data_IF_117683209001
#
_entry.id   IF_117683209001
#
_cell.length_a   1.000
_cell.length_b   1.000
_cell.length_c   1.000
_cell.angle_alpha   90.00
_cell.angle_beta   90.00
_cell.angle_gamma   90.00
#
_symmetry.space_group_name_H-M   'P 1'
#
loop_
_entity.id
_entity.type
_entity.pdbx_description
1 polymer ?
#
# COMPACT_ATOMS: atom_id res chain seq x y z
N UNK A 1 26.25 17.51 29.40
CA UNK A 1 26.54 16.21 29.12
C UNK A 1 25.96 16.02 28.37
N UNK A 2 26.09 16.14 26.83
CA UNK A 2 25.19 15.74 25.69
C UNK A 2 24.90 14.12 25.86
N UNK A 3 24.09 14.11 25.80
CA UNK A 3 23.19 12.92 25.37
C UNK A 3 23.38 12.92 23.80
N UNK A 4 24.22 12.14 23.21
CA UNK A 4 24.26 11.29 22.04
C UNK A 4 23.06 10.74 22.16
N UNK A 5 21.76 11.18 21.47
CA UNK A 5 20.97 10.07 20.96
C UNK A 5 21.62 9.63 19.62
N UNK A 6 21.35 7.96 19.55
CA UNK A 6 22.14 6.74 18.68
C UNK A 6 21.30 7.57 17.39
N UNK A 7 22.57 7.71 16.49
CA UNK A 7 22.03 8.11 14.93
C UNK A 7 21.13 7.17 14.09
N UNK A 8 20.98 6.02 14.84
CA UNK A 8 20.19 4.98 14.30
C UNK A 8 18.80 5.77 14.03
N UNK A 9 18.12 6.37 14.39
CA UNK A 9 17.05 7.20 14.13
C UNK A 9 17.24 7.89 12.96
N UNK A 10 18.13 8.05 12.27
CA UNK A 10 18.15 8.69 10.90
C UNK A 10 17.61 7.95 9.35
N UNK A 11 18.43 6.65 10.11
CA UNK A 11 18.57 5.55 9.28
C UNK A 11 17.11 4.58 8.97
N UNK A 12 16.51 4.51 9.87
CA UNK A 12 14.78 3.45 10.35
C UNK A 12 14.11 5.02 9.54
N UNK A 13 13.70 4.69 8.02
CA UNK A 13 12.58 5.75 7.30
C UNK A 13 11.63 4.50 7.80
N UNK A 14 11.06 4.88 8.92
CA UNK A 14 9.43 5.21 9.13
C UNK A 14 8.57 3.93 8.36
N UNK A 15 8.49 2.85 9.22
CA UNK A 15 8.29 1.60 8.45
C UNK A 15 7.11 1.29 8.48
N UNK A 16 5.75 1.63 8.72
CA UNK A 16 4.54 1.09 8.53
C UNK A 16 3.65 1.57 7.15
N UNK A 17 2.95 1.52 6.35
CA UNK A 17 2.48 2.08 5.59
C UNK A 17 1.05 1.06 5.19
N UNK A 18 0.04 2.40 5.04
CA UNK A 18 -1.15 2.16 4.87
C UNK A 18 -2.09 3.00 4.00
N UNK A 19 -3.56 2.37 3.87
CA UNK A 19 -4.44 3.60 2.82
C UNK A 19 -4.84 4.76 3.84
N UNK A 20 -4.11 5.75 3.52
CA UNK A 20 -4.47 7.12 4.42
C UNK A 20 -5.32 7.67 3.85
N UNK A 21 -6.60 8.07 4.50
CA UNK A 21 -7.85 8.96 3.92
C UNK A 21 -7.75 10.39 5.09
N UNK A 22 -8.57 11.39 4.60
CA UNK A 22 -8.49 12.84 6.01
C UNK A 22 -9.12 12.18 6.56
N UNK A 23 -8.09 12.41 8.26
CA UNK A 23 -8.33 12.21 9.50
C UNK A 23 -8.58 10.36 9.87
N UNK A 24 -8.46 9.47 9.15
CA UNK A 24 -8.56 8.22 8.74
C UNK A 24 -6.85 7.39 8.39
N UNK A 25 -6.35 6.30 8.72
CA UNK A 25 -5.46 5.61 8.06
C UNK A 25 -5.88 4.15 8.37
N UNK A 26 -5.89 2.83 7.33
CA UNK A 26 -5.93 2.04 7.45
C UNK A 26 -4.65 1.10 7.44
N UNK A 27 -3.80 0.86 8.20
CA UNK A 27 -2.42 0.38 8.10
C UNK A 27 -2.60 -0.99 7.64
N UNK A 28 -1.92 -1.43 6.25
CA UNK A 28 -1.00 -2.23 5.42
C UNK A 28 -0.22 -3.40 5.88
N UNK A 29 0.61 -2.74 6.43
CA UNK A 29 1.79 -3.60 6.88
C UNK A 29 2.99 -2.81 6.42
N UNK A 30 4.35 -2.96 6.37
CA UNK A 30 5.97 -2.64 6.64
C UNK A 30 6.09 -2.41 4.79
N UNK A 31 6.94 -1.69 5.12
CA UNK A 31 7.44 -0.70 3.26
C UNK A 31 7.20 -2.01 2.44
N UNK A 32 8.26 -3.38 3.16
CA UNK A 32 8.68 -4.41 2.44
C UNK A 32 6.99 -5.27 1.97
N UNK A 33 6.17 -5.22 2.86
CA UNK A 33 5.18 -5.71 3.13
C UNK A 33 4.55 -4.83 1.25
N UNK A 34 4.27 -3.47 1.54
CA UNK A 34 3.59 -3.14 0.65
C UNK A 34 4.22 -3.19 -1.05
N UNK A 35 5.64 -3.23 -1.17
CA UNK A 35 6.08 -3.55 -2.14
C UNK A 35 5.67 -4.88 -2.91
N UNK A 36 6.37 -5.82 -1.79
CA UNK A 36 6.11 -7.47 -2.12
C UNK A 36 4.32 -7.35 -2.62
N UNK A 37 3.51 -6.74 -2.37
CA UNK A 37 2.47 -6.92 -3.29
C UNK A 37 2.22 -6.15 -4.21
N UNK A 38 2.95 -4.67 -4.63
CA UNK A 38 3.11 -4.45 -5.74
C UNK A 38 3.82 -5.54 -7.01
N UNK A 39 4.70 -5.94 -6.45
CA UNK A 39 5.61 -6.21 -7.35
C UNK A 39 5.20 -7.79 -7.48
N UNK A 40 4.54 -8.21 -6.90
CA UNK A 40 3.73 -9.51 -6.96
C UNK A 40 2.69 -9.45 -7.84
N UNK A 41 1.54 -8.57 -8.07
CA UNK A 41 0.92 -8.51 -8.84
C UNK A 41 1.39 -8.06 -9.96
N UNK A 42 2.30 -7.44 -10.70
CA UNK A 42 3.03 -6.84 -11.81
C UNK A 42 3.59 -8.17 -12.28
N UNK A 43 4.57 -9.15 -11.52
CA UNK A 43 4.84 -9.77 -12.01
C UNK A 43 4.01 -11.09 -12.15
N UNK A 44 2.62 -11.62 -11.47
CA UNK A 44 1.27 -12.34 -12.21
C UNK A 44 1.01 -11.79 -13.39
N UNK A 45 0.61 -10.26 -13.58
CA UNK A 45 0.21 -9.69 -14.95
C UNK A 45 1.36 -10.26 -16.25
N UNK A 46 2.71 -9.73 -15.85
CA UNK A 46 3.66 -10.07 -16.58
C UNK A 46 3.66 -11.17 -17.37
N UNK A 47 3.59 -12.55 -16.18
CA UNK A 47 3.22 -13.91 -16.22
C UNK A 47 2.24 -14.55 -17.33
N UNK A 48 1.55 -13.92 -17.09
CA UNK A 48 -0.38 -13.86 -18.05
C UNK A 48 -0.90 -14.65 -17.00
N UNK A 49 -0.76 -14.46 -15.76
CA UNK A 49 -1.68 -15.63 -14.42
C UNK A 49 -2.85 -14.71 -14.28
N UNK A 50 -2.70 -13.21 -13.86
CA UNK A 50 -3.80 -12.22 -14.02
C UNK A 50 -3.76 -11.71 -14.99
N UNK A 51 -4.85 -11.07 -15.73
CA UNK A 51 -5.48 -10.13 -16.50
C UNK A 51 -5.07 -8.91 -16.38
N UNK A 52 -4.49 -7.97 -17.05
CA UNK A 52 -4.16 -6.62 -16.86
C UNK A 52 -5.33 -5.96 -17.14
N UNK A 53 -6.13 -6.17 -16.16
CA UNK A 53 -7.54 -5.32 -15.60
C UNK A 53 -7.72 -4.65 -14.64
N UNK A 54 -6.53 -4.45 -13.99
CA UNK A 54 -6.54 -4.04 -12.66
C UNK A 54 -5.43 -2.35 -12.66
N UNK A 55 -5.58 -1.33 -13.25
CA UNK A 55 -4.59 -0.69 -13.41
C UNK A 55 -5.15 0.71 -12.09
N UNK A 56 -6.18 0.36 -11.34
CA UNK A 56 -6.39 1.20 -10.66
C UNK A 56 -6.31 0.83 -9.02
N UNK A 57 -5.59 -0.09 -9.07
CA UNK A 57 -4.60 -0.83 -8.07
C UNK A 57 -3.50 -0.75 -8.31
N UNK A 58 -3.18 -1.28 -9.46
CA UNK A 58 -1.52 -1.44 -9.70
C UNK A 58 -1.11 0.07 -9.95
N UNK A 59 -1.85 0.85 -10.82
CA UNK A 59 -1.07 1.63 -10.95
C UNK A 59 -1.28 2.88 -9.80
N UNK A 60 -2.95 3.26 -10.14
CA UNK A 60 -3.37 4.68 -9.83
C UNK A 60 -3.06 4.79 -7.72
N UNK A 61 -3.70 3.35 -6.94
CA UNK A 61 -3.10 3.32 -5.73
C UNK A 61 -1.86 2.81 -5.37
N UNK A 62 -0.89 2.89 -6.01
CA UNK A 62 0.18 2.56 -6.34
C UNK A 62 1.28 4.03 -6.34
N UNK A 63 0.58 4.78 -7.37
CA UNK A 63 1.06 6.31 -8.14
C UNK A 63 0.60 7.52 -7.64
N UNK A 64 -0.53 7.15 -7.79
CA UNK A 64 -1.49 8.14 -7.82
C UNK A 64 -2.32 8.42 -6.94
N UNK A 65 -3.40 7.88 -6.81
CA UNK A 65 -4.58 7.78 -5.46
C UNK A 65 -6.07 7.40 -6.69
N UNK A 66 -6.76 6.86 -5.50
CA UNK A 66 -8.46 7.01 -5.67
C UNK A 66 -9.07 7.76 -5.02
N UNK A 67 -9.86 8.44 -6.01
CA UNK A 67 -10.80 9.27 -5.87
C UNK A 67 -12.45 8.84 -6.23
N UNK A 68 -13.44 10.01 -6.06
CA UNK A 68 -14.58 9.97 -6.52
C UNK A 68 -14.82 10.26 -7.95
N UNK A 69 -14.35 9.83 -9.23
CA UNK A 69 -13.84 9.45 -10.17
C UNK A 69 -13.24 8.42 -10.59
N UNK A 70 -12.77 7.42 -9.95
CA UNK A 70 -12.04 6.57 -10.31
C UNK A 70 -12.43 5.16 -9.21
N UNK A 71 -13.64 5.42 -7.87
CA UNK A 71 -14.15 4.51 -6.86
C UNK A 71 -14.62 3.31 -7.34
N UNK A 72 -15.61 3.92 -8.34
CA UNK A 72 -16.57 2.69 -8.88
C UNK A 72 -15.72 1.76 -9.35
N UNK A 73 -14.57 1.91 -10.67
CA UNK A 73 -13.65 1.07 -11.03
C UNK A 73 -12.99 0.73 -10.15
N UNK A 74 -12.30 1.39 -8.98
CA UNK A 74 -11.46 0.61 -7.56
C UNK A 74 -12.40 0.03 -7.12
N UNK A 75 -13.81 -0.32 -6.80
CA UNK A 75 -14.23 -1.39 -6.09
C UNK A 75 -14.34 -2.23 -7.18
N UNK A 76 -15.18 -2.26 -8.37
CA UNK A 76 -14.73 -3.84 -9.43
C UNK A 76 -13.65 -4.65 -8.92
N UNK A 77 -12.44 -3.39 -9.55
CA UNK A 77 -11.01 -4.31 -9.67
C UNK A 77 -11.06 -4.87 -8.42
N UNK A 78 -11.04 -4.21 -6.89
CA UNK A 78 -10.61 -5.38 -5.72
C UNK A 78 -11.03 -6.52 -5.50
N UNK A 79 -12.58 -5.89 -5.97
CA UNK A 79 -13.64 -7.45 -6.24
C UNK A 79 -13.05 -8.63 -6.86
N UNK A 80 -12.64 -8.43 -8.60
CA UNK A 80 -12.27 -9.30 -8.91
C UNK A 80 -10.89 -9.77 -8.82
N UNK A 81 -10.07 -8.34 -8.31
CA UNK A 81 -8.44 -9.17 -7.74
C UNK A 81 -8.64 -9.96 -6.25
N UNK A 82 -9.64 -9.88 -5.73
CA UNK A 82 -9.92 -10.63 -4.72
C UNK A 82 -10.28 -12.27 -5.18
N UNK A 83 -11.40 -12.29 -5.56
CA UNK A 83 -11.61 -13.42 -6.53
C UNK A 83 -10.74 -14.21 -7.01
N UNK A 84 -9.76 -13.49 -7.59
CA UNK A 84 -8.34 -14.12 -8.42
C UNK A 84 -7.41 -14.92 -7.71
N UNK A 85 -6.82 -13.87 -6.41
CA UNK A 85 -5.90 -13.90 -5.25
C UNK A 85 -6.65 -15.14 -3.98
N UNK A 86 -7.96 -15.05 -3.90
CA UNK A 86 -7.93 -16.62 -3.49
C UNK A 86 -8.13 -18.11 -4.10
N UNK A 87 -8.30 -17.92 -5.62
CA UNK A 87 -8.22 -19.19 -6.32
C UNK A 87 -6.14 -19.48 -6.46
N UNK A 88 -5.43 -18.58 -5.96
CA UNK A 88 -3.84 -18.47 -6.18
C UNK A 88 -3.42 -19.01 -5.03
N UNK A 89 -2.76 -20.49 -4.92
CA UNK A 89 -1.95 -20.88 -3.92
C UNK A 89 -0.70 -20.15 -4.16
N UNK A 90 0.01 -19.58 -2.66
CA UNK A 90 0.60 -19.03 -2.24
C UNK A 90 1.80 -19.91 -2.35
N UNK A 91 2.04 -21.34 -2.27
CA UNK A 91 2.95 -22.54 -2.46
C UNK A 91 3.80 -22.19 -4.04
N UNK A 92 3.19 -21.69 -5.04
CA UNK A 92 4.15 -21.52 -6.26
C UNK A 92 4.83 -19.74 -6.46
N UNK A 93 4.26 -19.45 -5.35
CA UNK A 93 5.51 -18.09 -5.48
C UNK A 93 6.87 -18.43 -5.26
N UNK A 94 7.62 -17.86 -5.89
CA UNK A 94 9.07 -17.60 -5.53
C UNK A 94 9.31 -16.59 -4.60
N UNK A 95 9.08 -16.81 -3.09
CA UNK A 95 8.72 -15.34 -2.14
C UNK A 95 10.08 -15.34 -1.99
N UNK A 96 11.68 -15.42 -1.75
CA UNK A 96 12.96 -15.18 -1.60
C UNK A 96 13.25 -13.83 -2.72
N UNK A 97 12.57 -13.85 -3.69
CA UNK A 97 12.90 -12.66 -4.60
C UNK A 97 12.32 -11.18 -4.24
N UNK A 98 11.24 -11.44 -2.66
CA UNK A 98 10.97 -9.98 -2.88
C UNK A 98 11.06 -9.47 -1.38
N UNK A 99 10.95 -7.96 -1.59
CA UNK A 99 11.80 -7.04 -0.20
C UNK A 99 11.45 -7.75 1.22
N UNK A 100 9.97 -8.21 1.74
CA UNK A 100 9.71 -8.24 2.68
C UNK A 100 10.39 -9.25 4.10
N UNK A 101 11.33 -9.79 3.25
CA UNK A 101 12.26 -11.03 4.24
C UNK A 101 13.93 -11.22 3.35
N UNK A 102 14.30 -10.07 2.84
CA UNK A 102 15.66 -10.24 2.51
C UNK A 102 16.53 -10.07 3.23
N UNK A 103 16.66 -9.91 4.34
CA UNK A 103 17.68 -9.43 5.53
C UNK A 103 17.20 -9.52 7.11
N UNK A 104 17.26 -11.03 7.15
CA UNK A 104 16.72 -11.42 8.80
C UNK A 104 17.88 -10.37 9.44
N UNK A 105 16.38 -10.07 11.04
CA UNK A 105 16.94 -8.63 11.71
C UNK A 105 16.23 -7.81 11.16
N UNK A 106 16.37 -7.38 9.35
CA UNK A 106 15.77 -5.88 9.45
C UNK A 106 14.44 -5.56 9.36
N UNK A 107 13.87 -4.36 9.86
CA UNK A 107 12.57 -4.00 10.51
C UNK A 107 11.52 -4.51 9.88
N UNK A 108 11.34 -4.63 8.21
CA UNK A 108 10.67 -5.23 7.74
C UNK A 108 10.76 -6.48 7.98
N UNK A 109 11.46 -7.46 8.36
CA UNK A 109 11.62 -9.48 8.64
C UNK A 109 11.11 -9.21 9.66
N UNK A 110 11.16 -8.51 11.25
CA UNK A 110 10.97 -8.08 12.20
C UNK A 110 9.30 -7.80 12.16
N UNK A 111 8.69 -6.80 12.00
CA UNK A 111 7.20 -6.49 11.55
C UNK A 111 6.39 -6.91 10.22
N UNK A 112 6.82 -7.45 9.27
CA UNK A 112 6.27 -8.03 8.45
C UNK A 112 4.62 -8.40 8.48
N UNK A 113 3.79 -8.35 7.89
CA UNK A 113 2.01 -8.55 8.19
C UNK A 113 1.93 -9.83 6.98
N UNK A 114 2.82 -9.50 5.98
CA UNK A 114 2.70 -10.84 5.29
C UNK A 114 3.13 -12.23 5.84
N UNK A 115 2.20 -13.21 5.48
CA UNK A 115 2.71 -14.76 6.05
C UNK A 115 2.44 -15.67 4.34
N UNK A 116 4.03 -15.77 3.63
CA UNK A 116 3.90 -16.85 2.99
C UNK A 116 3.79 -18.37 3.38
N UNK A 117 3.15 -18.86 4.52
CA UNK A 117 2.98 -19.89 4.78
C UNK A 117 1.14 -20.00 5.23
N UNK A 118 0.55 -19.28 4.25
CA UNK A 118 -0.84 -19.11 4.36
C UNK A 118 -1.06 -19.64 3.10
N UNK A 119 -2.01 -20.65 2.80
CA UNK A 119 -2.53 -21.23 2.05
C UNK A 119 -2.84 -20.34 0.30
N UNK A 120 -3.78 -19.44 0.40
CA UNK A 120 -3.81 -18.65 -0.83
C UNK A 120 -2.86 -16.91 -0.83
N UNK A 121 -2.99 -16.90 -1.48
CA UNK A 121 -2.48 -15.17 -1.64
C UNK A 121 -3.55 -14.15 -1.28
N UNK A 122 -4.59 -14.51 -1.24
CA UNK A 122 -5.53 -13.38 -0.53
C UNK A 122 -5.46 -13.72 1.44
N UNK A 123 -4.93 -14.93 1.69
CA UNK A 123 -4.63 -15.10 2.91
C UNK A 123 -3.51 -14.55 3.74
N UNK A 124 -2.34 -14.60 2.36
CA UNK A 124 -1.03 -14.46 2.41
C UNK A 124 -0.95 -12.06 2.61
N UNK A 125 -2.15 -11.67 1.98
CA UNK A 125 -2.13 -10.78 1.42
C UNK A 125 -3.63 -9.96 2.21
N UNK A 126 -4.26 -10.78 3.74
CA UNK A 126 -5.42 -10.52 3.71
C UNK A 126 -6.11 -9.01 4.23
N UNK A 127 -4.74 -8.24 4.84
CA UNK A 127 -4.60 -6.53 5.04
C UNK A 127 -5.13 -5.98 4.26
N UNK A 128 -4.64 -5.91 3.04
CA UNK A 128 -4.89 -5.37 1.71
C UNK A 128 -6.15 -5.73 1.74
N UNK A 129 -6.73 -6.30 1.06
CA UNK A 129 -8.12 -6.79 1.12
C UNK A 129 -9.09 -6.14 1.92
N UNK A 130 -8.99 -6.23 2.91
CA UNK A 130 -9.51 -5.46 4.68
C UNK A 130 -9.21 -3.70 4.43
N UNK A 131 -8.28 -3.92 3.74
CA UNK A 131 -8.30 -1.99 3.35
C UNK A 131 -8.82 -1.62 2.27
N UNK A 132 -9.13 -2.54 1.40
CA UNK A 132 -9.47 -2.70 -0.12
C UNK A 132 -11.08 -2.12 0.17
N UNK A 133 -11.41 -2.85 1.04
CA UNK A 133 -13.16 -3.40 1.12
C UNK A 133 -13.67 -1.79 2.56
N UNK A 134 -12.59 -1.49 2.68
CA UNK A 134 -13.15 -0.29 3.63
C UNK A 134 -12.16 0.82 3.13
N UNK A 135 -11.83 0.82 1.97
CA UNK A 135 -11.80 2.29 1.28
C UNK A 135 -12.96 2.95 0.90
N UNK A 136 -13.69 2.51 -0.11
CA UNK A 136 -14.77 3.37 -0.62
C UNK A 136 -15.48 3.69 0.33
N UNK A 137 -16.27 2.92 1.49
CA UNK A 137 -17.05 3.60 2.15
C UNK A 137 -16.35 5.19 3.11
N UNK A 138 -14.52 5.39 3.48
CA UNK A 138 -14.27 6.66 3.37
C UNK A 138 -14.41 7.47 2.29
N UNK A 139 -14.59 6.75 1.07
CA UNK A 139 -14.36 7.71 -0.04
C UNK A 139 -15.74 8.46 -0.24
N UNK A 140 -16.53 7.83 -0.29
CA UNK A 140 -18.01 8.02 -0.07
C UNK A 140 -18.36 9.26 0.77
N UNK A 141 -17.73 8.19 1.95
CA UNK A 141 -18.44 9.54 3.72
C UNK A 141 -18.24 11.07 2.83
N UNK A 142 -16.93 11.41 2.41
CA UNK A 142 -16.31 12.54 2.13
C UNK A 142 -17.31 13.01 0.70
N UNK A 143 -17.56 12.16 0.01
CA UNK A 143 -18.77 13.10 -1.21
C UNK A 143 -19.76 13.84 -0.98
N UNK A 144 -20.44 12.06 0.24
CA UNK A 144 -21.83 12.70 0.68
C UNK A 144 -21.47 14.25 1.36
N UNK A 145 -20.12 14.54 1.96
CA UNK A 145 -20.30 15.74 2.65
C UNK A 145 -19.91 16.93 1.51
N UNK A 146 -20.17 16.69 0.39
CA UNK A 146 -19.84 17.78 -0.59
C UNK A 146 -18.33 18.45 -1.05
N UNK A 147 -17.52 17.32 -0.13
CA UNK A 147 -15.90 17.90 -0.45
C UNK A 147 -15.32 16.71 -1.58
N UNK A 148 -16.16 17.25 -2.86
CA UNK A 148 -15.49 16.35 -4.11
C UNK A 148 -14.03 16.30 -4.37
N UNK A 149 -13.57 17.20 -4.34
CA UNK A 149 -11.85 17.58 -4.80
C UNK A 149 -10.77 16.89 -3.62
N UNK A 150 -11.47 16.42 -2.26
CA UNK A 150 -10.78 15.45 -1.30
C UNK A 150 -10.78 14.37 -1.28
N UNK A 151 -11.97 13.69 -1.25
CA UNK A 151 -11.60 12.04 -0.81
C UNK A 151 -10.30 11.33 -1.31
N UNK A 152 -9.35 11.15 -0.85
CA UNK A 152 -7.86 10.27 -2.24
C UNK A 152 -7.47 9.17 -0.81
N UNK A 153 -7.94 8.26 -1.41
CA UNK A 153 -6.84 6.85 -0.72
C UNK A 153 -5.64 6.80 -1.08
N UNK A 154 -4.80 6.81 -0.96
CA UNK A 154 -3.08 6.72 -1.42
C UNK A 154 -2.72 5.49 -0.58
N UNK A 155 -1.83 5.23 -0.62
CA UNK A 155 -0.29 3.97 -0.12
C UNK A 155 0.04 5.21 0.74
N UNK A 156 0.99 5.03 1.71
CA UNK A 156 1.72 6.42 2.12
C UNK A 156 2.06 5.69 3.49
N UNK A 157 3.19 6.37 4.27
CA UNK A 157 3.72 5.90 5.44
C UNK A 157 2.81 6.59 6.53
N UNK A 158 1.79 5.71 7.41
CA UNK A 158 1.13 5.93 8.39
C UNK A 158 1.82 6.13 9.70
N UNK A 159 1.44 7.01 10.22
CA UNK A 159 1.86 7.98 12.07
C UNK A 159 2.14 6.73 12.79
N UNK A 160 3.02 5.82 12.65
CA UNK A 160 3.42 5.24 13.82
C UNK A 160 3.73 6.36 15.03
N UNK A 161 3.05 6.32 16.12
CA UNK A 161 3.16 7.07 17.52
C UNK A 161 4.82 7.58 17.87
N UNK A 162 5.05 8.35 17.18
CA UNK A 162 6.49 8.95 17.13
C UNK A 162 5.94 10.72 17.72
N UNK A 163 5.15 11.36 17.36
CA UNK A 163 4.60 12.29 17.94
C UNK A 163 4.95 13.85 16.39
N UNK A 164 5.80 12.88 15.71
CA UNK A 164 6.25 13.57 14.24
C UNK A 164 5.09 13.38 12.93
N UNK A 165 4.50 14.20 12.49
CA UNK A 165 3.58 14.77 11.83
C UNK A 165 4.52 14.29 10.47
N UNK A 166 3.52 13.30 9.47
CA UNK A 166 4.41 12.73 8.75
C UNK A 166 3.92 14.06 7.57
N UNK A 167 4.90 14.70 6.49
CA UNK A 167 4.10 15.89 5.60
C UNK A 167 3.49 15.08 4.43
N UNK A 168 2.19 15.88 4.53
CA UNK A 168 1.36 15.82 3.48
C UNK A 168 1.87 15.62 2.29
N UNK A 169 1.37 15.24 0.96
CA UNK A 169 1.59 15.29 -0.19
C UNK A 169 0.92 16.30 -0.34
N UNK A 170 1.31 17.33 -1.75
CA UNK A 170 0.62 18.70 -2.26
C UNK A 170 -0.33 17.56 -3.45
N UNK A 171 -0.64 18.42 -4.00
CA UNK A 171 -1.76 18.08 -5.34
C UNK A 171 -1.12 17.81 -6.21
N UNK A 172 -0.23 18.53 -6.56
CA UNK A 172 0.68 19.08 -7.35
C UNK A 172 1.58 17.41 -7.29
N UNK A 173 2.42 17.32 -6.49
CA UNK A 173 2.91 16.00 -6.19
C UNK A 173 1.93 14.62 -6.46
N UNK A 174 0.90 15.04 -6.16
CA UNK A 174 -0.17 13.61 -7.15
C UNK A 174 -0.50 13.47 -8.39
N UNK A 175 -0.52 14.62 -8.84
CA UNK A 175 -0.78 14.71 -10.20
C UNK A 175 -0.02 14.89 -11.21
N UNK A 176 1.41 14.80 -11.13
CA UNK A 176 2.98 14.35 -11.40
C UNK A 176 2.73 13.36 -11.92
N UNK A 177 2.82 12.67 -13.33
CA UNK A 177 2.99 11.19 -13.80
C UNK A 177 4.47 10.93 -13.50
N UNK A 178 5.08 10.81 -12.58
CA UNK A 178 6.57 9.96 -12.27
C UNK A 178 6.70 8.75 -11.60
N UNK A 179 7.35 8.00 -12.69
CA UNK A 179 7.32 6.43 -12.64
C UNK A 179 7.85 5.75 -11.18
N UNK A 180 8.33 6.90 -10.24
CA UNK A 180 8.26 6.27 -8.87
C UNK A 180 6.82 5.85 -8.28
N UNK A 181 6.86 4.97 -7.16
CA UNK A 181 5.16 5.09 -6.54
C UNK A 181 5.35 6.48 -5.52
N UNK A 182 4.56 7.00 -5.29
CA UNK A 182 4.31 8.37 -4.48
C UNK A 182 5.07 8.13 -3.08
N UNK A 183 5.17 7.04 -2.58
CA UNK A 183 5.75 6.79 -1.20
C UNK A 183 6.88 6.41 -1.02
N UNK A 184 7.52 6.11 -2.42
CA UNK A 184 9.28 6.22 -2.50
C UNK A 184 9.38 7.40 -2.65
N UNK A 185 8.90 8.28 -3.53
CA UNK A 185 9.14 9.87 -3.55
C UNK A 185 9.80 10.40 -1.93
N UNK A 186 10.73 11.36 -1.87
CA UNK A 186 11.29 12.08 -0.68
C UNK A 186 10.37 13.57 -1.30
N UNK A 187 9.50 14.17 -0.17
CA UNK A 187 8.74 14.98 0.18
C UNK A 187 9.56 15.92 0.09
N UNK A 188 8.99 17.15 -1.52
CA UNK A 188 9.98 18.44 -1.18
C UNK A 188 10.43 19.80 -0.71
#
# INVERSE_FOLDING_TARGET
MTRNRPSDLVDQRRNSFGLVFPNHSFMLGTKGDVETFFLLLNDLISEGVLEDCYPTISHDLYRTLVNGYNLERFKKEASELKEAFSALSSDRVAWDRYPFNREEGAFDYQHRRIDPAKPTLLDVFEKFFAGFEKAPFWVEKYLAKGMKDFPRIVVSPTEIRTDRKFRKFTDAEFLEASADPLWLREPA
#
